data_IF_753757144338
#
_entry.id   IF_753757144338
#
_cell.length_a   1.000
_cell.length_b   1.000
_cell.length_c   1.000
_cell.angle_alpha   90.00
_cell.angle_beta   90.00
_cell.angle_gamma   90.00
#
_symmetry.space_group_name_H-M   'P 1'
#
loop_
_entity.id
_entity.type
_entity.pdbx_description
1 polymer ?
2 non-polymer ?
3 water ?
#
# COMPACT_ATOMS: atom_id res chain seq x y z
N UNK A 1 16.20 3.19 23.20
CA UNK A 1 15.33 1.97 23.28
C UNK A 1 16.08 0.72 22.79
N UNK A 2 16.41 -0.14 23.76
CA UNK A 2 17.17 -1.38 23.49
C UNK A 2 16.28 -2.56 23.10
N UNK A 3 14.96 -2.34 23.13
CA UNK A 3 14.01 -3.40 22.84
C UNK A 3 13.79 -3.74 21.36
N UNK A 4 14.07 -2.81 20.44
CA UNK A 4 14.10 -3.15 19.00
C UNK A 4 15.14 -4.26 18.74
N UNK A 5 16.36 -4.08 19.24
CA UNK A 5 17.41 -5.06 19.02
C UNK A 5 17.00 -6.49 19.47
N UNK A 6 16.54 -6.62 20.72
CA UNK A 6 16.03 -7.92 21.21
C UNK A 6 14.97 -8.55 20.30
N UNK A 7 13.96 -7.76 19.95
CA UNK A 7 12.92 -8.24 19.06
C UNK A 7 13.38 -8.64 17.65
N UNK A 8 14.30 -7.86 17.08
CA UNK A 8 14.82 -8.17 15.78
C UNK A 8 15.54 -9.52 15.83
N UNK A 9 16.34 -9.72 16.88
CA UNK A 9 17.10 -10.94 17.07
C UNK A 9 16.22 -12.18 17.10
N UNK A 10 15.09 -12.10 17.78
CA UNK A 10 14.16 -13.21 17.81
C UNK A 10 13.55 -13.46 16.43
N UNK A 11 13.24 -12.37 15.70
CA UNK A 11 12.69 -12.49 14.35
C UNK A 11 13.70 -13.17 13.43
N UNK A 12 14.96 -12.79 13.56
CA UNK A 12 16.01 -13.42 12.76
C UNK A 12 16.09 -14.93 13.06
N UNK A 13 16.06 -15.29 14.36
CA UNK A 13 16.05 -16.71 14.79
C UNK A 13 14.86 -17.51 14.21
N UNK A 14 13.70 -16.90 14.13
CA UNK A 14 12.53 -17.53 13.54
C UNK A 14 12.76 -17.81 12.05
N UNK A 15 13.35 -16.83 11.36
CA UNK A 15 13.57 -16.98 9.94
C UNK A 15 14.80 -17.80 9.57
N UNK A 16 15.81 -17.82 10.44
CA UNK A 16 16.93 -18.74 10.26
C UNK A 16 16.47 -20.21 10.32
N UNK A 17 15.54 -20.51 11.24
CA UNK A 17 14.97 -21.84 11.38
C UNK A 17 14.08 -22.22 10.19
N UNK A 18 13.19 -21.30 9.80
CA UNK A 18 12.28 -21.51 8.68
C UNK A 18 12.99 -21.77 7.35
N UNK A 19 14.06 -21.04 7.08
CA UNK A 19 14.85 -21.21 5.86
C UNK A 19 15.71 -22.49 5.85
N UNK A 20 16.07 -22.95 7.04
CA UNK A 20 16.80 -24.21 7.22
C UNK A 20 15.91 -25.41 6.86
N UNK A 21 14.59 -25.25 6.99
CA UNK A 21 13.61 -26.12 6.33
C UNK A 21 12.96 -25.40 5.11
N UNK A 27 6.99 -22.95 1.70
CA UNK A 27 5.64 -22.61 1.27
C UNK A 27 5.54 -21.23 0.63
N UNK A 28 4.48 -21.03 -0.17
CA UNK A 28 4.22 -19.80 -0.95
C UNK A 28 4.32 -18.49 -0.17
N UNK A 29 3.78 -18.49 1.05
CA UNK A 29 3.72 -17.30 1.89
C UNK A 29 5.07 -16.70 2.23
N UNK A 30 6.09 -17.54 2.30
CA UNK A 30 7.40 -17.05 2.75
C UNK A 30 8.15 -16.16 1.75
N UNK A 31 7.67 -16.10 0.52
CA UNK A 31 8.28 -15.20 -0.46
C UNK A 31 7.49 -13.92 -0.68
N UNK A 32 6.42 -13.73 0.08
CA UNK A 32 5.51 -12.59 -0.10
C UNK A 32 5.97 -11.40 0.73
N UNK A 33 5.72 -10.19 0.24
CA UNK A 33 5.87 -8.99 1.07
C UNK A 33 4.93 -9.05 2.29
N UNK A 34 3.71 -9.55 2.08
CA UNK A 34 2.68 -9.54 3.13
C UNK A 34 3.12 -10.17 4.41
N UNK A 35 3.68 -11.38 4.31
CA UNK A 35 3.96 -12.22 5.48
C UNK A 35 5.37 -12.84 5.49
N UNK A 36 6.12 -12.71 4.41
CA UNK A 36 7.35 -13.48 4.26
C UNK A 36 8.62 -12.65 4.21
N UNK A 37 9.64 -13.22 3.59
CA UNK A 37 11.01 -12.70 3.65
C UNK A 37 11.27 -11.27 3.13
N UNK A 38 10.62 -10.88 2.03
CA UNK A 38 10.73 -9.50 1.59
C UNK A 38 10.45 -8.45 2.68
N UNK A 39 9.41 -8.65 3.50
CA UNK A 39 9.12 -7.74 4.65
C UNK A 39 10.23 -7.76 5.70
N UNK A 40 10.78 -8.96 5.93
CA UNK A 40 11.89 -9.12 6.86
C UNK A 40 13.17 -8.42 6.38
N UNK A 41 13.51 -8.63 5.10
CA UNK A 41 14.63 -7.96 4.44
C UNK A 41 14.49 -6.43 4.60
N UNK A 42 13.29 -5.90 4.38
CA UNK A 42 13.07 -4.42 4.55
C UNK A 42 13.32 -3.91 5.95
N UNK A 43 12.79 -4.63 6.93
CA UNK A 43 12.97 -4.25 8.33
C UNK A 43 14.44 -4.23 8.72
N UNK A 44 15.18 -5.26 8.34
CA UNK A 44 16.60 -5.41 8.70
C UNK A 44 17.46 -4.38 7.98
N UNK A 45 17.09 -4.11 6.73
CA UNK A 45 17.84 -3.20 5.87
C UNK A 45 17.79 -1.79 6.39
N UNK A 46 16.64 -1.44 6.97
CA UNK A 46 16.45 -0.15 7.61
C UNK A 46 17.21 0.03 8.92
N UNK A 47 17.95 -0.98 9.34
CA UNK A 47 18.66 -0.93 10.60
C UNK A 47 20.16 -0.76 10.39
N UNK A 48 20.52 -0.30 9.19
CA UNK A 48 21.92 -0.19 8.76
C UNK A 48 22.79 0.71 9.66
N UNK A 49 22.20 1.80 10.18
CA UNK A 49 22.94 2.62 11.13
C UNK A 49 23.30 1.86 12.42
N UNK A 50 22.54 0.81 12.76
CA UNK A 50 22.68 0.09 14.05
C UNK A 50 23.97 -0.72 14.11
N UNK A 51 24.42 -1.06 15.31
CA UNK A 51 25.71 -1.73 15.50
C UNK A 51 25.82 -3.10 14.83
N UNK A 52 24.73 -3.88 14.88
CA UNK A 52 24.74 -5.23 14.32
C UNK A 52 24.44 -5.33 12.83
N UNK A 53 24.53 -4.19 12.14
CA UNK A 53 24.16 -4.09 10.73
C UNK A 53 24.95 -4.98 9.76
N UNK A 54 26.16 -5.39 10.13
CA UNK A 54 26.93 -6.32 9.26
C UNK A 54 26.43 -7.77 9.38
N UNK A 55 25.97 -8.13 10.58
CA UNK A 55 25.21 -9.35 10.80
C UNK A 55 23.87 -9.29 10.07
N UNK A 56 23.21 -8.14 10.11
CA UNK A 56 21.92 -7.96 9.45
C UNK A 56 22.02 -8.10 7.92
N UNK A 57 23.02 -7.43 7.33
CA UNK A 57 23.29 -7.56 5.89
C UNK A 57 23.59 -9.03 5.47
N UNK A 58 24.25 -9.77 6.35
CA UNK A 58 24.53 -11.19 6.11
C UNK A 58 23.23 -11.99 6.03
N UNK A 59 22.33 -11.76 7.00
CA UNK A 59 21.00 -12.37 7.00
C UNK A 59 20.22 -11.99 5.75
N UNK A 60 20.26 -10.72 5.40
CA UNK A 60 19.57 -10.25 4.20
C UNK A 60 20.04 -11.07 3.00
N UNK A 61 21.37 -11.17 2.84
CA UNK A 61 21.94 -11.90 1.72
C UNK A 61 21.61 -13.39 1.78
N UNK A 62 21.59 -13.94 3.00
CA UNK A 62 21.10 -15.29 3.21
C UNK A 62 19.68 -15.44 2.69
N UNK A 63 18.80 -14.52 3.12
CA UNK A 63 17.39 -14.61 2.77
C UNK A 63 17.20 -14.37 1.27
N UNK A 64 18.02 -13.50 0.68
CA UNK A 64 17.97 -13.26 -0.77
C UNK A 64 18.40 -14.53 -1.54
N UNK A 65 19.54 -15.10 -1.20
CA UNK A 65 19.95 -16.33 -1.85
C UNK A 65 18.90 -17.42 -1.66
N UNK A 66 18.32 -17.50 -0.46
CA UNK A 66 17.22 -18.43 -0.22
C UNK A 66 16.03 -18.13 -1.12
N UNK A 67 15.74 -16.84 -1.35
CA UNK A 67 14.66 -16.48 -2.28
C UNK A 67 14.93 -16.90 -3.74
N UNK A 68 16.10 -16.55 -4.29
CA UNK A 68 16.36 -16.94 -5.70
C UNK A 68 16.36 -18.47 -5.90
N UNK A 69 16.85 -19.19 -4.91
CA UNK A 69 16.82 -20.65 -4.94
C UNK A 69 15.40 -21.20 -5.05
N UNK A 70 14.46 -20.58 -4.31
CA UNK A 70 13.05 -20.99 -4.33
C UNK A 70 12.35 -20.59 -5.62
N UNK A 71 12.77 -19.46 -6.18
CA UNK A 71 12.24 -18.92 -7.43
C UNK A 71 12.69 -19.81 -8.57
N UNK A 72 13.96 -20.18 -8.55
CA UNK A 72 14.54 -20.98 -9.62
C UNK A 72 13.85 -22.35 -9.71
N UNK A 73 13.46 -22.90 -8.55
CA UNK A 73 12.81 -24.20 -8.48
C UNK A 73 11.32 -24.16 -8.79
N UNK A 74 10.62 -23.11 -8.35
CA UNK A 74 9.15 -23.11 -8.39
C UNK A 74 8.56 -22.06 -9.30
N UNK A 75 9.35 -21.06 -9.66
CA UNK A 75 8.85 -19.92 -10.42
C UNK A 75 7.98 -19.02 -9.56
N UNK A 76 7.32 -18.08 -10.23
CA UNK A 76 6.31 -17.25 -9.58
C UNK A 76 5.03 -17.43 -10.32
N UNK A 77 3.92 -17.29 -9.63
CA UNK A 77 2.64 -17.23 -10.30
C UNK A 77 2.11 -15.80 -10.41
N UNK A 78 2.76 -14.84 -9.75
CA UNK A 78 2.25 -13.47 -9.74
C UNK A 78 3.30 -12.34 -9.68
N UNK A 79 3.03 -11.26 -10.39
CA UNK A 79 3.92 -10.11 -10.37
C UNK A 79 3.54 -9.10 -9.28
N UNK A 80 2.63 -9.47 -8.38
CA UNK A 80 1.95 -8.54 -7.50
C UNK A 80 2.85 -7.90 -6.42
N UNK A 81 2.51 -6.70 -5.99
CA UNK A 81 3.26 -6.01 -4.93
C UNK A 81 3.35 -6.85 -3.64
N UNK A 82 2.21 -7.35 -3.15
CA UNK A 82 2.19 -8.00 -1.83
C UNK A 82 2.41 -9.50 -1.83
N UNK A 83 2.21 -10.17 -2.97
CA UNK A 83 2.45 -11.63 -3.05
C UNK A 83 3.46 -12.02 -4.12
N UNK A 84 3.79 -11.12 -5.03
CA UNK A 84 4.56 -11.52 -6.20
C UNK A 84 5.89 -10.84 -6.40
N UNK A 85 6.32 -10.78 -7.67
CA UNK A 85 7.64 -10.24 -8.01
C UNK A 85 7.90 -8.79 -7.62
N UNK A 86 6.88 -7.92 -7.71
CA UNK A 86 7.08 -6.49 -7.37
C UNK A 86 7.42 -6.28 -5.88
N UNK A 87 6.83 -7.08 -4.99
CA UNK A 87 7.19 -7.02 -3.56
C UNK A 87 8.61 -7.52 -3.28
N UNK A 88 9.01 -8.59 -3.96
CA UNK A 88 10.37 -9.10 -3.83
C UNK A 88 11.38 -8.07 -4.37
N UNK A 89 11.10 -7.52 -5.55
CA UNK A 89 11.94 -6.47 -6.12
C UNK A 89 12.01 -5.22 -5.25
N UNK A 90 10.87 -4.76 -4.74
CA UNK A 90 10.89 -3.62 -3.82
C UNK A 90 11.81 -3.86 -2.63
N UNK A 91 11.76 -5.09 -2.07
CA UNK A 91 12.51 -5.40 -0.86
C UNK A 91 14.05 -5.31 -1.03
N UNK A 92 14.53 -5.42 -2.28
CA UNK A 92 15.98 -5.35 -2.56
C UNK A 92 16.39 -4.18 -3.47
N UNK A 93 15.43 -3.37 -3.88
CA UNK A 93 15.69 -2.30 -4.85
C UNK A 93 16.88 -1.38 -4.47
N UNK A 94 16.99 -1.02 -3.19
CA UNK A 94 18.08 -0.15 -2.68
C UNK A 94 19.49 -0.75 -2.84
N UNK A 95 19.55 -2.04 -3.12
CA UNK A 95 20.83 -2.75 -3.27
C UNK A 95 21.29 -2.85 -4.74
N UNK A 96 20.45 -2.36 -5.66
CA UNK A 96 20.70 -2.39 -7.09
C UNK A 96 22.14 -2.11 -7.51
N UNK A 97 22.71 -1.02 -7.03
CA UNK A 97 24.04 -0.60 -7.47
C UNK A 97 25.18 -1.11 -6.59
N UNK A 98 24.86 -1.94 -5.61
CA UNK A 98 25.89 -2.41 -4.69
C UNK A 98 26.69 -3.57 -5.27
N UNK A 99 26.02 -4.45 -6.01
CA UNK A 99 26.67 -5.62 -6.60
C UNK A 99 25.87 -6.09 -7.81
N UNK A 100 26.58 -6.64 -8.78
CA UNK A 100 25.99 -7.15 -10.02
C UNK A 100 24.87 -8.18 -9.79
N UNK A 101 25.00 -9.01 -8.76
CA UNK A 101 23.99 -10.03 -8.43
C UNK A 101 22.60 -9.44 -8.07
N UNK A 102 22.58 -8.31 -7.36
CA UNK A 102 21.32 -7.62 -7.04
C UNK A 102 20.66 -7.06 -8.30
N UNK A 103 21.46 -6.35 -9.09
CA UNK A 103 20.99 -5.80 -10.36
C UNK A 103 20.51 -6.91 -11.30
N UNK A 104 21.24 -8.02 -11.35
CA UNK A 104 20.85 -9.16 -12.20
C UNK A 104 19.50 -9.70 -11.76
N UNK A 105 19.32 -9.89 -10.46
CA UNK A 105 18.04 -10.34 -9.92
C UNK A 105 16.90 -9.34 -10.19
N UNK A 106 17.16 -8.06 -9.98
CA UNK A 106 16.13 -7.02 -10.21
C UNK A 106 15.67 -6.97 -11.69
N UNK A 107 16.63 -7.06 -12.62
CA UNK A 107 16.34 -7.10 -14.06
C UNK A 107 15.42 -8.27 -14.46
N UNK A 108 15.72 -9.46 -13.92
CA UNK A 108 14.86 -10.63 -14.10
C UNK A 108 13.47 -10.39 -13.58
N UNK A 109 13.40 -9.88 -12.36
CA UNK A 109 12.10 -9.57 -11.75
C UNK A 109 11.32 -8.60 -12.60
N UNK A 110 11.98 -7.53 -13.05
CA UNK A 110 11.34 -6.49 -13.89
C UNK A 110 10.79 -7.01 -15.22
N UNK A 111 11.59 -7.82 -15.92
CA UNK A 111 11.16 -8.44 -17.17
C UNK A 111 9.99 -9.40 -16.91
N UNK A 112 10.07 -10.17 -15.83
CA UNK A 112 8.93 -11.00 -15.50
C UNK A 112 7.68 -10.14 -15.21
N UNK A 113 7.87 -9.05 -14.45
CA UNK A 113 6.76 -8.17 -14.12
C UNK A 113 6.10 -7.59 -15.37
N UNK A 114 6.90 -7.07 -16.30
CA UNK A 114 6.40 -6.53 -17.55
C UNK A 114 5.65 -7.59 -18.38
N UNK A 115 6.26 -8.77 -18.53
CA UNK A 115 5.56 -9.95 -19.09
C UNK A 115 4.22 -10.24 -18.37
N UNK A 116 4.28 -10.34 -17.04
CA UNK A 116 3.08 -10.61 -16.23
C UNK A 116 1.97 -9.59 -16.45
N UNK A 117 2.31 -8.31 -16.39
CA UNK A 117 1.29 -7.27 -16.54
C UNK A 117 0.68 -7.29 -17.95
N UNK A 118 1.54 -7.33 -18.96
CA UNK A 118 1.11 -7.33 -20.34
C UNK A 118 0.18 -8.53 -20.61
N UNK A 119 0.54 -9.68 -20.03
CA UNK A 119 -0.30 -10.89 -20.15
C UNK A 119 -1.63 -10.71 -19.40
N UNK A 120 -1.60 -10.09 -18.23
CA UNK A 120 -2.83 -9.82 -17.48
C UNK A 120 -3.82 -8.91 -18.21
N UNK A 121 -3.30 -7.83 -18.79
CA UNK A 121 -4.15 -6.85 -19.46
C UNK A 121 -4.81 -7.48 -20.70
N UNK A 122 -4.04 -8.26 -21.44
CA UNK A 122 -4.52 -9.05 -22.61
C UNK A 122 -5.72 -9.98 -22.36
N UNK A 123 -5.67 -10.74 -21.28
CA UNK A 123 -6.73 -11.72 -20.97
C UNK A 123 -7.79 -11.20 -20.00
N UNK A 124 -7.78 -9.88 -19.79
CA UNK A 124 -8.72 -9.26 -18.88
C UNK A 124 -10.17 -9.29 -19.43
N UNK A 125 -11.08 -9.79 -18.62
CA UNK A 125 -12.51 -9.76 -18.93
C UNK A 125 -13.20 -8.87 -17.91
N UNK A 126 -13.66 -7.72 -18.37
CA UNK A 126 -14.36 -6.74 -17.52
C UNK A 126 -15.60 -7.30 -16.78
N UNK A 127 -16.25 -8.30 -17.38
CA UNK A 127 -17.40 -8.95 -16.74
C UNK A 127 -17.05 -9.68 -15.44
N UNK A 128 -15.77 -10.06 -15.31
CA UNK A 128 -15.28 -10.83 -14.17
C UNK A 128 -14.37 -10.00 -13.26
N UNK A 129 -14.44 -8.67 -13.42
CA UNK A 129 -13.59 -7.74 -12.68
C UNK A 129 -13.76 -7.87 -11.17
N UNK A 130 -12.61 -8.06 -10.51
CA UNK A 130 -12.51 -8.31 -9.08
C UNK A 130 -11.35 -7.43 -8.57
N UNK A 131 -11.35 -7.06 -7.26
CA UNK A 131 -10.28 -6.13 -6.79
C UNK A 131 -8.81 -6.50 -7.09
N UNK A 132 -8.38 -7.78 -6.90
CA UNK A 132 -6.99 -8.12 -7.22
C UNK A 132 -6.56 -7.78 -8.64
N UNK A 133 -7.51 -7.44 -9.52
CA UNK A 133 -7.18 -7.03 -10.91
C UNK A 133 -6.45 -5.69 -10.92
N UNK A 134 -6.98 -4.72 -10.18
CA UNK A 134 -6.55 -3.32 -10.31
C UNK A 134 -5.92 -2.77 -9.02
N UNK A 135 -6.07 -3.51 -7.91
CA UNK A 135 -5.83 -2.95 -6.56
C UNK A 135 -4.37 -2.85 -6.14
N UNK A 136 -4.16 -2.39 -4.91
CA UNK A 136 -2.82 -2.15 -4.40
C UNK A 136 -2.16 -3.48 -4.01
N UNK A 137 -2.93 -4.34 -3.34
CA UNK A 137 -2.36 -5.54 -2.73
C UNK A 137 -1.90 -6.59 -3.76
N UNK A 138 -2.79 -6.97 -4.67
CA UNK A 138 -2.48 -7.96 -5.71
C UNK A 138 -2.50 -7.43 -7.14
N UNK A 139 -3.07 -6.25 -7.35
CA UNK A 139 -3.32 -5.77 -8.73
C UNK A 139 -2.34 -4.73 -9.26
N UNK A 140 -2.74 -4.07 -10.34
CA UNK A 140 -1.85 -3.26 -11.15
C UNK A 140 -1.42 -1.97 -10.49
N UNK A 141 -2.29 -1.40 -9.63
CA UNK A 141 -1.96 -0.16 -8.89
C UNK A 141 -0.71 -0.35 -8.02
N UNK A 142 -0.70 -1.41 -7.23
CA UNK A 142 0.45 -1.79 -6.41
C UNK A 142 1.70 -2.06 -7.23
N UNK A 143 1.55 -2.77 -8.35
CA UNK A 143 2.67 -3.03 -9.27
C UNK A 143 3.25 -1.73 -9.81
N UNK A 144 2.37 -0.82 -10.24
CA UNK A 144 2.77 0.51 -10.74
C UNK A 144 3.53 1.31 -9.67
N UNK A 145 3.14 1.16 -8.41
CA UNK A 145 3.81 1.87 -7.29
C UNK A 145 5.30 1.56 -7.32
N UNK A 146 5.63 0.26 -7.39
CA UNK A 146 7.01 -0.20 -7.56
C UNK A 146 7.62 0.27 -8.88
N UNK A 147 6.91 0.07 -9.99
CA UNK A 147 7.46 0.43 -11.33
C UNK A 147 7.90 1.87 -11.41
N UNK A 148 7.14 2.80 -10.80
CA UNK A 148 7.42 4.24 -10.85
C UNK A 148 8.71 4.69 -10.14
N UNK A 149 9.31 3.80 -9.38
CA UNK A 149 10.65 4.01 -8.81
C UNK A 149 11.78 3.71 -9.81
N UNK A 150 11.48 3.03 -10.92
CA UNK A 150 12.50 2.76 -11.92
C UNK A 150 12.53 3.89 -12.93
N UNK A 151 13.68 4.55 -13.06
CA UNK A 151 13.81 5.68 -14.00
C UNK A 151 14.19 5.27 -15.43
N UNK A 152 14.56 4.02 -15.63
CA UNK A 152 14.86 3.47 -16.96
C UNK A 152 13.69 3.68 -17.92
N UNK A 153 13.92 4.43 -19.02
CA UNK A 153 12.84 4.76 -19.97
C UNK A 153 12.25 3.56 -20.75
N UNK A 154 12.90 2.40 -20.70
CA UNK A 154 12.38 1.20 -21.36
C UNK A 154 11.04 0.75 -20.75
N UNK A 155 10.71 1.23 -19.55
CA UNK A 155 9.46 0.86 -18.88
C UNK A 155 8.34 1.88 -19.05
N UNK A 156 8.60 2.88 -19.91
CA UNK A 156 7.67 3.96 -20.17
C UNK A 156 6.40 3.43 -20.81
N UNK A 157 6.58 2.52 -21.75
CA UNK A 157 5.44 1.93 -22.45
C UNK A 157 4.55 1.14 -21.49
N UNK A 158 5.16 0.27 -20.68
CA UNK A 158 4.47 -0.49 -19.65
C UNK A 158 3.69 0.42 -18.68
N UNK A 159 4.34 1.50 -18.23
CA UNK A 159 3.73 2.45 -17.29
C UNK A 159 2.47 3.06 -17.87
N UNK A 160 2.57 3.48 -19.13
CA UNK A 160 1.47 4.12 -19.85
C UNK A 160 0.33 3.13 -20.12
N UNK A 161 0.70 1.89 -20.45
CA UNK A 161 -0.26 0.79 -20.64
C UNK A 161 -1.09 0.56 -19.38
N UNK A 162 -0.43 0.47 -18.22
CA UNK A 162 -1.12 0.33 -16.92
C UNK A 162 -1.98 1.57 -16.58
N UNK A 163 -1.39 2.75 -16.72
CA UNK A 163 -2.09 4.02 -16.46
C UNK A 163 -3.37 4.13 -17.31
N UNK A 164 -3.26 3.84 -18.61
CA UNK A 164 -4.44 3.89 -19.49
C UNK A 164 -5.48 2.85 -19.11
N UNK A 165 -5.02 1.65 -18.77
CA UNK A 165 -5.90 0.58 -18.33
C UNK A 165 -6.65 0.91 -17.03
N UNK A 166 -5.94 1.42 -16.02
CA UNK A 166 -6.59 1.89 -14.80
C UNK A 166 -7.63 3.01 -15.05
N UNK A 167 -7.21 4.09 -15.72
CA UNK A 167 -8.10 5.23 -16.03
C UNK A 167 -9.39 4.80 -16.70
N UNK A 168 -9.27 3.89 -17.67
CA UNK A 168 -10.43 3.36 -18.39
C UNK A 168 -11.42 2.61 -17.48
N UNK A 169 -10.94 2.08 -16.36
CA UNK A 169 -11.81 1.42 -15.41
C UNK A 169 -12.68 2.40 -14.62
N UNK A 170 -12.42 3.70 -14.77
CA UNK A 170 -13.23 4.71 -14.09
C UNK A 170 -14.39 5.17 -14.98
N UNK A 171 -14.43 4.64 -16.21
CA UNK A 171 -15.51 4.95 -17.16
C UNK A 171 -16.80 4.22 -16.83
N UNK A 172 -17.92 4.84 -17.18
CA UNK A 172 -19.24 4.22 -17.09
C UNK A 172 -19.38 3.10 -18.12
N UNK A 173 -19.91 1.97 -17.68
CA UNK A 173 -20.08 0.79 -18.52
C UNK A 173 -21.50 0.27 -18.47
N UNK A 174 -21.93 -0.24 -17.30
CA UNK A 174 -23.27 -0.88 -17.17
C UNK A 174 -24.39 0.10 -17.51
N UNK A 175 -24.23 0.75 -18.66
CA UNK A 175 -24.84 2.06 -18.86
C UNK A 175 -23.89 2.97 -18.12
N UNK A 176 -23.74 2.66 -16.83
CA UNK A 176 -22.80 3.28 -15.92
C UNK A 176 -22.22 2.18 -15.00
N UNK A 177 -20.89 2.11 -14.77
CA UNK A 177 -20.31 1.10 -13.82
C UNK A 177 -18.79 0.96 -13.46
N UNK A 178 -17.88 0.99 -14.43
CA UNK A 178 -16.70 0.06 -14.54
C UNK A 178 -16.07 -0.67 -13.35
N UNK A 179 -15.61 0.08 -12.34
CA UNK A 179 -14.90 -0.50 -11.20
C UNK A 179 -15.84 -1.27 -10.27
N UNK A 180 -17.13 -1.26 -10.61
CA UNK A 180 -18.13 -1.94 -9.81
C UNK A 180 -17.85 -3.43 -9.73
N UNK A 181 -17.95 -3.98 -8.53
CA UNK A 181 -17.67 -5.40 -8.31
C UNK A 181 -18.99 -6.11 -8.06
N UNK A 182 -19.27 -7.11 -8.89
CA UNK A 182 -20.45 -7.96 -8.71
C UNK A 182 -20.28 -8.84 -7.46
N UNK A 183 -21.40 -9.20 -6.84
CA UNK A 183 -21.41 -9.94 -5.57
C UNK A 183 -20.52 -11.18 -5.67
N UNK A 184 -20.61 -11.82 -6.84
CA UNK A 184 -19.91 -13.07 -7.17
C UNK A 184 -18.39 -12.93 -7.27
N UNK A 185 -17.94 -11.71 -7.58
CA UNK A 185 -16.51 -11.41 -7.81
C UNK A 185 -15.89 -10.68 -6.60
N UNK A 186 -16.57 -10.73 -5.46
CA UNK A 186 -16.03 -10.18 -4.20
C UNK A 186 -14.93 -11.14 -3.75
N UNK A 187 -13.96 -10.63 -2.98
CA UNK A 187 -12.75 -11.39 -2.63
C UNK A 187 -12.98 -12.57 -1.68
N UNK A 188 -14.10 -12.50 -0.95
CA UNK A 188 -14.51 -13.58 -0.06
C UNK A 188 -16.02 -13.62 0.08
N UNK A 189 -16.50 -14.68 0.73
CA UNK A 189 -17.93 -14.90 0.88
C UNK A 189 -18.59 -13.95 1.87
N UNK A 190 -17.92 -13.66 2.99
CA UNK A 190 -18.40 -12.62 3.89
C UNK A 190 -18.75 -11.36 3.09
N UNK A 191 -17.83 -10.92 2.23
CA UNK A 191 -18.04 -9.76 1.37
C UNK A 191 -19.12 -9.99 0.28
N UNK A 192 -19.16 -11.20 -0.29
CA UNK A 192 -20.23 -11.64 -1.20
C UNK A 192 -21.62 -11.51 -0.56
N UNK A 193 -21.70 -11.87 0.72
CA UNK A 193 -22.94 -11.80 1.47
C UNK A 193 -23.20 -10.39 1.99
N UNK A 194 -22.14 -9.67 2.36
CA UNK A 194 -22.28 -8.25 2.71
C UNK A 194 -22.77 -7.44 1.51
N UNK A 195 -22.39 -7.90 0.31
CA UNK A 195 -22.71 -7.17 -0.92
C UNK A 195 -23.46 -8.04 -1.95
N UNK A 196 -24.71 -8.44 -1.62
CA UNK A 196 -25.46 -9.36 -2.50
C UNK A 196 -25.86 -8.76 -3.85
N UNK A 197 -25.79 -7.43 -3.96
CA UNK A 197 -25.99 -6.73 -5.24
C UNK A 197 -24.69 -6.07 -5.69
N UNK A 198 -23.57 -6.51 -5.10
CA UNK A 198 -22.26 -5.98 -5.45
C UNK A 198 -21.98 -4.62 -4.80
N UNK A 199 -20.83 -4.04 -5.15
CA UNK A 199 -20.47 -2.69 -4.75
C UNK A 199 -19.28 -2.13 -5.53
N UNK A 200 -19.15 -0.81 -5.49
CA UNK A 200 -17.91 -0.11 -5.78
C UNK A 200 -17.08 -0.05 -4.49
N UNK A 201 -15.93 -0.72 -4.49
CA UNK A 201 -15.01 -0.73 -3.33
C UNK A 201 -14.34 0.64 -3.16
N UNK A 202 -14.37 1.13 -1.92
CA UNK A 202 -14.00 2.52 -1.61
C UNK A 202 -12.80 2.63 -0.66
N UNK A 203 -12.11 1.50 -0.49
CA UNK A 203 -10.91 1.42 0.34
C UNK A 203 -9.68 1.79 -0.46
N UNK A 204 -8.60 2.14 0.23
CA UNK A 204 -7.33 2.42 -0.41
C UNK A 204 -6.72 1.15 -0.99
N UNK A 205 -6.68 0.12 -0.15
CA UNK A 205 -6.01 -1.15 -0.45
C UNK A 205 -6.64 -1.93 -1.62
N UNK A 206 -7.96 -1.85 -1.73
CA UNK A 206 -8.69 -2.69 -2.67
C UNK A 206 -9.66 -1.95 -3.58
N UNK A 207 -9.69 -0.62 -3.48
CA UNK A 207 -10.73 0.14 -4.13
C UNK A 207 -10.25 1.40 -4.80
N UNK A 208 -11.15 2.38 -4.86
CA UNK A 208 -11.07 3.54 -5.76
C UNK A 208 -9.98 4.55 -5.37
N UNK A 209 -9.82 4.76 -4.07
CA UNK A 209 -8.80 5.67 -3.55
C UNK A 209 -7.41 5.28 -4.00
N UNK A 210 -7.17 3.96 -4.03
CA UNK A 210 -5.85 3.41 -4.37
C UNK A 210 -5.52 3.66 -5.82
N UNK A 211 -6.51 3.49 -6.72
CA UNK A 211 -6.34 3.87 -8.12
C UNK A 211 -6.07 5.34 -8.23
N UNK A 212 -6.87 6.16 -7.55
CA UNK A 212 -6.68 7.61 -7.50
C UNK A 212 -5.28 8.03 -7.07
N UNK A 213 -4.79 7.48 -5.97
CA UNK A 213 -3.44 7.78 -5.48
C UNK A 213 -2.39 7.45 -6.52
N UNK A 214 -2.52 6.28 -7.15
CA UNK A 214 -1.47 5.84 -8.08
C UNK A 214 -1.48 6.72 -9.34
N UNK A 215 -2.66 7.13 -9.77
CA UNK A 215 -2.75 8.07 -10.91
C UNK A 215 -2.20 9.46 -10.64
N UNK A 216 -2.41 9.96 -9.41
CA UNK A 216 -1.84 11.23 -8.99
C UNK A 216 -0.32 11.12 -8.95
N UNK A 217 0.18 10.04 -8.31
CA UNK A 217 1.63 9.80 -8.22
C UNK A 217 2.26 9.66 -9.60
N UNK A 218 1.66 8.87 -10.49
CA UNK A 218 2.06 8.79 -11.92
C UNK A 218 2.17 10.16 -12.59
N UNK A 219 1.16 11.03 -12.44
CA UNK A 219 1.24 12.40 -12.95
C UNK A 219 2.47 13.18 -12.46
N UNK A 220 2.73 13.22 -11.15
CA UNK A 220 3.90 13.94 -10.65
C UNK A 220 5.20 13.31 -11.13
N UNK A 221 5.18 12.00 -11.42
CA UNK A 221 6.36 11.31 -11.94
C UNK A 221 6.65 11.63 -13.42
N UNK A 222 5.66 12.20 -14.11
CA UNK A 222 5.78 12.61 -15.52
C UNK A 222 4.93 11.79 -16.46
N UNK A 223 4.12 10.90 -15.89
CA UNK A 223 3.28 9.97 -16.64
C UNK A 223 1.79 10.26 -16.42
N UNK A 224 1.22 11.04 -17.34
CA UNK A 224 -0.21 11.31 -17.38
C UNK A 224 -0.63 11.78 -18.72
N UNK A 225 -1.94 11.68 -18.99
CA UNK A 225 -2.57 12.31 -20.14
C UNK A 225 -3.93 12.86 -19.69
N UNK A 226 -4.65 13.53 -20.59
CA UNK A 226 -5.96 14.10 -20.25
C UNK A 226 -6.92 13.07 -19.62
N UNK A 227 -6.81 11.83 -20.06
CA UNK A 227 -7.69 10.74 -19.59
C UNK A 227 -7.38 10.25 -18.15
N UNK A 228 -6.11 10.15 -17.80
CA UNK A 228 -5.70 9.76 -16.45
C UNK A 228 -6.01 10.87 -15.46
N UNK A 229 -5.82 12.12 -15.88
CA UNK A 229 -6.18 13.29 -15.06
C UNK A 229 -7.69 13.37 -14.87
N UNK A 230 -8.44 13.04 -15.92
CA UNK A 230 -9.90 12.95 -15.80
C UNK A 230 -10.32 11.78 -14.92
N UNK A 231 -9.56 10.70 -14.91
CA UNK A 231 -9.86 9.55 -14.01
C UNK A 231 -9.66 9.94 -12.55
N UNK A 232 -8.58 10.66 -12.29
CA UNK A 232 -8.25 11.15 -10.95
C UNK A 232 -9.33 12.13 -10.43
N UNK A 233 -9.68 13.11 -11.26
CA UNK A 233 -10.74 14.07 -10.96
C UNK A 233 -12.08 13.39 -10.62
N UNK A 234 -12.50 12.45 -11.47
CA UNK A 234 -13.74 11.68 -11.26
C UNK A 234 -13.72 10.91 -9.94
N UNK A 235 -12.60 10.27 -9.64
CA UNK A 235 -12.44 9.54 -8.39
C UNK A 235 -12.64 10.48 -7.20
N UNK A 236 -12.00 11.64 -7.22
CA UNK A 236 -12.14 12.57 -6.11
C UNK A 236 -13.56 13.10 -6.01
N UNK A 237 -14.15 13.44 -7.16
CA UNK A 237 -15.56 13.86 -7.24
C UNK A 237 -16.50 12.81 -6.61
N UNK A 238 -16.19 11.53 -6.81
CA UNK A 238 -16.99 10.44 -6.21
C UNK A 238 -16.81 10.38 -4.70
N UNK A 239 -15.58 10.62 -4.21
CA UNK A 239 -15.38 10.74 -2.77
C UNK A 239 -16.15 11.92 -2.19
N UNK A 240 -16.10 13.06 -2.87
CA UNK A 240 -16.79 14.26 -2.42
C UNK A 240 -18.29 14.03 -2.38
N UNK A 241 -18.81 13.30 -3.35
CA UNK A 241 -20.27 13.10 -3.45
C UNK A 241 -20.78 12.17 -2.35
N UNK A 242 -20.08 11.07 -2.12
CA UNK A 242 -20.59 10.04 -1.23
C UNK A 242 -20.08 10.14 0.23
N UNK A 243 -19.30 11.17 0.54
CA UNK A 243 -18.87 11.44 1.92
C UNK A 243 -20.08 11.52 2.86
N UNK A 244 -19.97 10.86 4.01
CA UNK A 244 -21.05 10.93 5.01
C UNK A 244 -21.12 12.30 5.66
N UNK A 245 -22.23 12.56 6.33
CA UNK A 245 -22.61 13.93 6.62
C UNK A 245 -22.73 14.18 8.11
N UNK A 246 -22.47 15.44 8.49
CA UNK A 246 -22.71 15.95 9.85
C UNK A 246 -21.85 15.21 10.91
N UNK A 247 -22.50 14.55 11.89
CA UNK A 247 -21.80 13.76 12.92
C UNK A 247 -20.86 12.71 12.33
N UNK A 248 -21.13 12.34 11.08
CA UNK A 248 -20.28 11.42 10.34
C UNK A 248 -19.45 12.09 9.23
N UNK A 249 -19.27 13.40 9.36
CA UNK A 249 -18.34 14.12 8.48
C UNK A 249 -16.98 13.41 8.50
N UNK A 250 -16.35 13.35 7.33
CA UNK A 250 -15.03 12.75 7.11
C UNK A 250 -15.04 11.21 7.18
N UNK A 251 -16.22 10.63 6.99
CA UNK A 251 -16.38 9.17 6.97
C UNK A 251 -16.98 8.68 5.64
N UNK A 252 -16.58 7.47 5.25
CA UNK A 252 -17.04 6.84 4.02
C UNK A 252 -17.28 5.38 4.32
N UNK A 253 -18.35 4.84 3.76
CA UNK A 253 -18.57 3.39 3.77
C UNK A 253 -17.50 2.70 2.94
N UNK A 254 -17.27 1.42 3.23
CA UNK A 254 -16.26 0.61 2.52
C UNK A 254 -16.66 0.39 1.07
N UNK A 255 -17.96 0.38 0.81
CA UNK A 255 -18.48 0.06 -0.52
C UNK A 255 -19.77 0.84 -0.80
N UNK A 256 -19.98 1.15 -2.08
CA UNK A 256 -21.19 1.85 -2.56
C UNK A 256 -21.91 0.96 -3.55
N UNK A 257 -23.22 0.80 -3.35
CA UNK A 257 -24.02 -0.17 -4.11
C UNK A 257 -24.69 0.53 -5.29
N UNK A 258 -24.98 -0.24 -6.35
CA UNK A 258 -25.47 0.27 -7.62
C UNK A 258 -26.53 1.35 -7.50
N UNK A 259 -27.55 1.09 -6.67
CA UNK A 259 -28.66 2.04 -6.48
C UNK A 259 -28.22 3.37 -5.85
N UNK A 260 -27.36 3.29 -4.83
CA UNK A 260 -26.79 4.47 -4.20
C UNK A 260 -26.02 5.32 -5.20
N UNK A 261 -25.24 4.65 -6.06
CA UNK A 261 -24.52 5.31 -7.15
C UNK A 261 -25.49 5.97 -8.14
N UNK A 262 -26.55 5.25 -8.51
CA UNK A 262 -27.58 5.78 -9.41
C UNK A 262 -28.29 6.98 -8.79
N UNK A 263 -28.62 6.88 -7.50
CA UNK A 263 -29.25 7.97 -6.78
C UNK A 263 -28.31 9.16 -6.55
N UNK A 264 -27.02 8.87 -6.42
CA UNK A 264 -25.98 9.84 -6.05
C UNK A 264 -26.05 10.27 -4.57
N UNK A 265 -26.77 9.50 -3.75
CA UNK A 265 -26.65 9.61 -2.30
C UNK A 265 -26.38 8.23 -1.71
N UNK A 266 -25.81 8.20 -0.51
CA UNK A 266 -25.85 7.02 0.33
C UNK A 266 -27.33 6.73 0.68
N UNK A 267 -27.70 5.44 0.68
CA UNK A 267 -29.04 5.01 1.06
C UNK A 267 -28.98 4.18 2.35
N UNK A 268 -28.18 3.11 2.32
CA UNK A 268 -28.06 2.25 3.48
C UNK A 268 -26.79 2.60 4.23
N UNK A 269 -26.91 2.76 5.54
CA UNK A 269 -25.78 2.96 6.44
C UNK A 269 -24.96 1.68 6.54
N UNK A 270 -23.66 1.85 6.78
CA UNK A 270 -22.76 0.73 7.08
C UNK A 270 -22.92 0.23 8.54
N UNK A 271 -22.75 -1.08 8.71
CA UNK A 271 -22.71 -1.69 10.05
C UNK A 271 -21.38 -1.41 10.73
N UNK A 272 -20.30 -1.38 9.92
CA UNK A 272 -18.95 -1.26 10.43
C UNK A 272 -18.07 -0.49 9.49
N UNK A 273 -17.66 0.70 9.92
CA UNK A 273 -16.61 1.46 9.25
C UNK A 273 -15.47 1.52 10.27
N UNK A 274 -14.23 1.53 9.79
CA UNK A 274 -13.10 1.64 10.68
C UNK A 274 -12.11 2.69 10.17
N UNK A 275 -11.21 3.16 11.04
CA UNK A 275 -10.14 4.07 10.60
C UNK A 275 -8.89 3.24 10.41
N UNK A 276 -8.53 3.06 9.14
CA UNK A 276 -7.42 2.21 8.74
C UNK A 276 -6.75 2.72 7.48
N UNK A 277 -5.54 2.23 7.25
CA UNK A 277 -4.87 2.43 5.98
C UNK A 277 -5.66 1.74 4.85
N UNK A 278 -5.96 0.46 5.01
CA UNK A 278 -6.62 -0.30 3.94
C UNK A 278 -8.03 0.19 3.54
N UNK A 279 -8.84 0.54 4.55
CA UNK A 279 -10.19 1.05 4.36
C UNK A 279 -10.41 2.21 5.34
N UNK A 280 -11.09 3.25 4.88
CA UNK A 280 -11.51 4.32 5.78
C UNK A 280 -10.69 5.59 5.65
N UNK A 281 -11.02 6.55 6.51
CA UNK A 281 -10.43 7.90 6.49
C UNK A 281 -8.92 8.01 6.33
N UNK A 282 -8.12 7.29 7.14
CA UNK A 282 -6.66 7.47 7.01
C UNK A 282 -6.13 7.20 5.60
N UNK A 283 -6.53 6.10 4.99
CA UNK A 283 -6.11 5.81 3.61
C UNK A 283 -6.73 6.75 2.59
N UNK A 284 -8.02 7.05 2.77
CA UNK A 284 -8.72 8.00 1.90
C UNK A 284 -8.05 9.39 1.94
N UNK A 285 -7.51 9.80 3.09
CA UNK A 285 -6.84 11.11 3.19
C UNK A 285 -5.66 11.23 2.23
N UNK A 286 -5.02 10.09 1.92
CA UNK A 286 -3.91 10.07 0.94
C UNK A 286 -4.38 10.47 -0.47
N UNK A 287 -5.53 9.97 -0.88
CA UNK A 287 -6.14 10.41 -2.15
C UNK A 287 -6.25 11.94 -2.22
N UNK A 288 -6.73 12.57 -1.16
CA UNK A 288 -7.01 14.00 -1.20
C UNK A 288 -5.66 14.77 -1.17
N UNK A 289 -4.72 14.22 -0.42
CA UNK A 289 -3.42 14.82 -0.27
C UNK A 289 -2.75 14.81 -1.65
N UNK A 290 -2.59 13.60 -2.21
CA UNK A 290 -1.93 13.41 -3.49
C UNK A 290 -2.67 14.07 -4.64
N UNK A 291 -3.99 13.93 -4.69
CA UNK A 291 -4.84 14.65 -5.68
C UNK A 291 -4.64 16.15 -5.59
N UNK A 292 -4.71 16.68 -4.37
CA UNK A 292 -4.52 18.09 -4.10
C UNK A 292 -3.18 18.64 -4.52
N UNK A 293 -2.11 17.89 -4.23
CA UNK A 293 -0.77 18.29 -4.66
C UNK A 293 -0.61 18.11 -6.17
N UNK A 294 -1.11 17.00 -6.73
CA UNK A 294 -1.01 16.74 -8.19
C UNK A 294 -1.81 17.72 -9.05
N UNK A 295 -3.01 18.09 -8.59
CA UNK A 295 -3.95 18.99 -9.29
C UNK A 295 -3.79 20.46 -8.85
N UNK A 296 -2.85 20.73 -7.96
CA UNK A 296 -2.65 22.07 -7.38
C UNK A 296 -3.98 22.65 -6.84
N UNK A 297 -4.64 21.87 -6.01
CA UNK A 297 -5.90 22.26 -5.39
C UNK A 297 -5.69 22.39 -3.89
N UNK A 298 -5.77 23.62 -3.36
CA UNK A 298 -5.47 23.86 -1.95
C UNK A 298 -6.56 23.28 -1.07
N UNK A 299 -7.79 23.30 -1.58
CA UNK A 299 -8.94 22.75 -0.88
C UNK A 299 -8.78 21.25 -0.59
N UNK A 300 -8.41 20.47 -1.61
CA UNK A 300 -8.14 19.03 -1.43
C UNK A 300 -7.02 18.78 -0.40
N UNK A 301 -5.94 19.54 -0.47
CA UNK A 301 -4.86 19.35 0.48
C UNK A 301 -5.35 19.67 1.90
N UNK A 302 -5.99 20.83 2.07
CA UNK A 302 -6.56 21.21 3.38
C UNK A 302 -7.59 20.17 3.89
N UNK A 303 -8.40 19.62 2.99
CA UNK A 303 -9.37 18.58 3.40
C UNK A 303 -8.63 17.33 3.84
N UNK A 304 -7.61 16.93 3.08
CA UNK A 304 -6.81 15.75 3.45
C UNK A 304 -6.42 15.80 4.94
N UNK A 305 -5.96 16.95 5.40
CA UNK A 305 -5.53 17.07 6.80
C UNK A 305 -6.68 16.93 7.77
N UNK A 306 -7.81 17.52 7.43
CA UNK A 306 -9.00 17.49 8.27
C UNK A 306 -9.48 16.04 8.39
N UNK A 307 -9.52 15.32 7.27
CA UNK A 307 -9.91 13.91 7.23
C UNK A 307 -9.01 13.04 8.12
N UNK A 308 -7.69 13.24 8.04
CA UNK A 308 -6.79 12.40 8.80
C UNK A 308 -6.91 12.76 10.28
N UNK A 309 -7.04 14.04 10.55
CA UNK A 309 -7.08 14.56 11.92
C UNK A 309 -8.33 14.01 12.63
N UNK A 310 -9.44 13.97 11.90
CA UNK A 310 -10.68 13.39 12.38
C UNK A 310 -10.49 11.94 12.77
N UNK A 311 -9.77 11.20 11.94
CA UNK A 311 -9.50 9.78 12.18
C UNK A 311 -8.53 9.56 13.34
N UNK A 312 -7.53 10.43 13.47
CA UNK A 312 -6.61 10.35 14.61
C UNK A 312 -7.35 10.59 15.93
N UNK A 313 -8.19 11.61 15.96
CA UNK A 313 -9.02 11.89 17.11
C UNK A 313 -9.92 10.71 17.47
N UNK A 314 -10.44 10.03 16.44
CA UNK A 314 -11.50 9.01 16.57
C UNK A 314 -11.00 7.56 16.75
N UNK A 315 -10.07 7.14 15.88
CA UNK A 315 -9.49 5.78 15.89
C UNK A 315 -10.56 4.69 15.85
N UNK A 316 -11.53 4.85 14.97
CA UNK A 316 -12.63 3.92 14.85
C UNK A 316 -12.15 2.51 14.48
N UNK A 317 -12.56 1.53 15.28
CA UNK A 317 -12.17 0.13 15.11
C UNK A 317 -10.72 -0.25 15.39
N UNK A 318 -9.93 0.65 15.98
CA UNK A 318 -8.53 0.30 16.14
C UNK A 318 -8.41 -0.62 17.36
N UNK A 319 -7.89 -1.84 17.15
CA UNK A 319 -7.60 -2.77 18.25
C UNK A 319 -6.21 -3.40 18.24
N UNK A 320 -5.32 -2.90 17.41
CA UNK A 320 -3.94 -3.32 17.43
C UNK A 320 -3.02 -2.24 16.85
N UNK A 321 -1.73 -2.54 16.89
CA UNK A 321 -0.69 -1.65 16.38
C UNK A 321 -0.12 -2.07 15.00
N UNK A 322 -0.78 -3.00 14.31
CA UNK A 322 -0.33 -3.46 12.99
C UNK A 322 -0.42 -2.32 11.97
N UNK A 323 0.21 -2.56 10.82
CA UNK A 323 0.16 -1.59 9.73
C UNK A 323 -1.19 -1.59 9.02
N UNK A 324 -1.64 -2.74 8.55
CA UNK A 324 -2.76 -2.80 7.59
C UNK A 324 -4.01 -2.09 8.07
N UNK A 325 -4.52 -2.49 9.21
CA UNK A 325 -5.69 -1.83 9.78
C UNK A 325 -5.50 -1.57 11.28
N UNK A 326 -4.27 -1.27 11.68
CA UNK A 326 -3.97 -0.94 13.06
C UNK A 326 -3.35 0.46 13.19
N UNK A 327 -2.90 0.75 14.39
CA UNK A 327 -2.47 2.10 14.72
C UNK A 327 -1.10 2.52 14.10
N UNK A 328 -0.19 1.56 13.88
CA UNK A 328 1.10 1.91 13.25
C UNK A 328 0.89 2.45 11.82
N UNK A 329 -0.13 1.94 11.12
CA UNK A 329 -0.42 2.44 9.77
C UNK A 329 -0.91 3.88 9.79
N UNK A 330 -1.80 4.21 10.72
CA UNK A 330 -2.29 5.61 10.94
C UNK A 330 -1.12 6.54 11.24
N UNK A 331 -0.29 6.12 12.18
CA UNK A 331 0.90 6.88 12.55
C UNK A 331 1.82 7.15 11.34
N UNK A 332 2.08 6.14 10.54
CA UNK A 332 2.97 6.31 9.41
C UNK A 332 2.42 7.25 8.33
N UNK A 333 1.10 7.22 8.17
CA UNK A 333 0.42 8.20 7.32
C UNK A 333 0.59 9.63 7.85
N UNK A 334 0.41 9.85 9.17
CA UNK A 334 0.68 11.15 9.78
C UNK A 334 2.11 11.61 9.54
N UNK A 335 3.04 10.67 9.61
CA UNK A 335 4.44 11.01 9.47
C UNK A 335 4.70 11.45 8.00
N UNK A 336 4.01 10.80 7.07
CA UNK A 336 4.07 11.22 5.68
C UNK A 336 3.47 12.61 5.43
N UNK A 337 2.27 12.87 5.95
CA UNK A 337 1.72 14.25 5.96
C UNK A 337 2.70 15.31 6.46
N UNK A 338 3.34 15.04 7.61
CA UNK A 338 4.27 16.00 8.21
C UNK A 338 5.49 16.24 7.31
N UNK A 339 6.05 15.15 6.78
CA UNK A 339 7.15 15.20 5.80
C UNK A 339 6.81 16.06 4.57
N UNK A 340 5.59 15.92 4.00
CA UNK A 340 5.28 16.65 2.76
C UNK A 340 4.80 18.10 2.99
N UNK A 341 4.09 18.31 4.09
CA UNK A 341 3.40 19.57 4.38
C UNK A 341 4.04 20.40 5.50
N UNK A 342 4.94 19.77 6.26
CA UNK A 342 5.50 20.40 7.44
C UNK A 342 4.41 20.83 8.41
N UNK A 343 3.33 20.04 8.43
CA UNK A 343 2.25 20.28 9.38
C UNK A 343 2.62 19.77 10.76
N UNK A 344 2.14 20.45 11.79
CA UNK A 344 2.38 20.07 13.19
C UNK A 344 1.15 19.42 13.81
N UNK A 345 0.08 19.33 13.01
CA UNK A 345 -1.21 18.74 13.44
C UNK A 345 -1.18 17.35 14.09
N UNK A 346 -0.19 16.54 13.74
CA UNK A 346 -0.20 15.13 14.16
C UNK A 346 0.94 14.85 15.13
N UNK A 347 1.54 15.94 15.60
CA UNK A 347 2.73 15.89 16.43
C UNK A 347 2.51 15.16 17.74
N UNK A 348 1.37 15.41 18.37
CA UNK A 348 1.03 14.79 19.64
C UNK A 348 0.81 13.29 19.54
N UNK A 349 0.06 12.88 18.52
CA UNK A 349 -0.13 11.46 18.24
C UNK A 349 1.17 10.76 17.95
N UNK A 350 2.02 11.38 17.15
CA UNK A 350 3.34 10.79 16.81
C UNK A 350 4.19 10.69 18.08
N UNK A 351 4.18 11.75 18.90
CA UNK A 351 4.94 11.76 20.18
C UNK A 351 4.43 10.69 21.13
N UNK A 352 3.12 10.60 21.28
CA UNK A 352 2.51 9.63 22.20
C UNK A 352 2.80 8.17 21.81
N UNK A 353 2.75 7.88 20.51
CA UNK A 353 3.09 6.56 19.97
C UNK A 353 4.55 6.21 20.27
N UNK A 354 5.44 7.17 20.14
CA UNK A 354 6.84 6.87 20.38
C UNK A 354 7.17 6.75 21.85
N UNK A 355 6.46 7.49 22.71
CA UNK A 355 6.58 7.33 24.16
C UNK A 355 6.14 5.92 24.56
N UNK A 356 5.06 5.44 23.93
CA UNK A 356 4.49 4.13 24.24
C UNK A 356 5.15 2.93 23.55
N UNK A 357 6.35 3.13 22.99
CA UNK A 357 6.93 2.19 22.01
C UNK A 357 7.28 0.84 22.60
N UNK A 358 7.82 0.88 23.82
CA UNK A 358 8.25 -0.32 24.53
C UNK A 358 7.07 -1.26 24.78
N UNK A 359 5.99 -0.71 25.32
CA UNK A 359 4.78 -1.47 25.58
C UNK A 359 4.15 -1.97 24.26
N UNK A 360 4.30 -1.20 23.20
CA UNK A 360 3.75 -1.59 21.90
C UNK A 360 4.37 -2.92 21.40
N UNK A 361 5.69 -3.05 21.47
CA UNK A 361 6.37 -4.27 21.03
C UNK A 361 6.19 -5.47 21.93
N UNK A 362 6.22 -5.25 23.25
CA UNK A 362 6.11 -6.31 24.23
C UNK A 362 4.71 -6.95 24.20
N UNK A 363 3.69 -6.12 24.07
CA UNK A 363 2.33 -6.62 24.02
C UNK A 363 1.90 -6.95 22.60
N UNK A 364 2.79 -6.77 21.63
CA UNK A 364 2.44 -7.08 20.24
C UNK A 364 2.11 -8.58 20.13
N UNK A 365 0.95 -8.90 19.60
CA UNK A 365 0.51 -10.30 19.50
C UNK A 365 1.48 -11.19 18.71
N UNK A 366 1.65 -12.42 19.17
CA UNK A 366 2.37 -13.43 18.38
C UNK A 366 1.47 -14.01 17.29
N UNK A 367 0.16 -13.79 17.41
CA UNK A 367 -0.86 -14.36 16.53
C UNK A 367 -0.88 -13.73 15.14
N UNK A 368 -0.24 -12.56 15.04
CA UNK A 368 -0.19 -11.79 13.82
C UNK A 368 1.05 -12.15 13.00
N UNK A 369 1.90 -12.99 13.58
CA UNK A 369 3.15 -13.39 12.92
C UNK A 369 4.16 -12.24 12.87
N UNK A 370 5.22 -12.45 12.09
CA UNK A 370 6.36 -11.56 12.11
C UNK A 370 6.42 -10.63 10.92
N UNK A 371 5.50 -10.82 9.98
CA UNK A 371 5.55 -10.18 8.67
C UNK A 371 5.13 -8.70 8.63
N UNK A 372 5.27 -8.13 7.44
CA UNK A 372 5.18 -6.70 7.26
C UNK A 372 3.79 -6.17 7.50
N UNK A 373 2.82 -6.77 6.78
CA UNK A 373 1.53 -6.14 6.64
C UNK A 373 0.74 -6.19 7.96
N UNK A 374 0.79 -7.33 8.63
CA UNK A 374 0.03 -7.50 9.87
C UNK A 374 0.93 -7.77 11.06
N UNK A 375 2.18 -8.12 10.77
CA UNK A 375 3.05 -8.72 11.78
C UNK A 375 3.90 -7.68 12.48
N UNK A 376 4.68 -8.14 13.45
CA UNK A 376 5.52 -7.24 14.23
C UNK A 376 6.56 -6.43 13.43
N UNK A 377 7.14 -7.00 12.37
CA UNK A 377 8.21 -6.30 11.64
C UNK A 377 7.72 -5.01 10.96
N UNK A 378 6.44 -4.94 10.63
CA UNK A 378 5.90 -3.69 10.10
C UNK A 378 5.94 -2.59 11.15
N UNK A 379 5.53 -2.96 12.37
CA UNK A 379 5.56 -2.07 13.51
C UNK A 379 6.99 -1.57 13.80
N UNK A 380 7.95 -2.48 13.79
CA UNK A 380 9.37 -2.16 13.99
C UNK A 380 9.85 -1.19 12.91
N UNK A 381 9.44 -1.40 11.66
CA UNK A 381 9.80 -0.47 10.60
C UNK A 381 9.34 0.95 10.93
N UNK A 382 8.08 1.10 11.32
CA UNK A 382 7.54 2.39 11.72
C UNK A 382 8.40 2.99 12.83
N UNK A 383 8.63 2.22 13.89
CA UNK A 383 9.31 2.72 15.08
C UNK A 383 10.72 3.07 14.71
N UNK A 384 11.32 2.30 13.81
CA UNK A 384 12.72 2.51 13.48
C UNK A 384 12.95 3.84 12.73
N UNK A 385 12.00 4.28 11.90
CA UNK A 385 12.18 5.53 11.12
C UNK A 385 11.88 6.78 11.90
N UNK A 386 11.18 6.63 13.04
CA UNK A 386 11.15 7.67 14.05
C UNK A 386 12.51 7.86 14.70
N UNK A 387 13.16 6.77 15.12
CA UNK A 387 14.50 6.84 15.74
C UNK A 387 15.60 7.35 14.83
N UNK A 388 15.58 6.91 13.57
CA UNK A 388 16.56 7.30 12.55
C UNK A 388 15.79 7.48 11.23
N UNK A 389 15.51 8.74 10.86
CA UNK A 389 14.54 9.01 9.79
C UNK A 389 15.04 8.82 8.37
N UNK A 390 16.37 8.70 8.16
CA UNK A 390 16.85 8.32 6.83
C UNK A 390 16.34 6.91 6.49
N UNK A 391 15.63 6.80 5.37
CA UNK A 391 15.16 5.51 4.86
C UNK A 391 16.19 4.95 3.94
N UNK A 392 16.75 3.81 4.34
CA UNK A 392 17.69 3.09 3.51
C UNK A 392 16.97 2.32 2.38
N UNK A 393 15.66 2.06 2.54
CA UNK A 393 14.91 1.21 1.61
C UNK A 393 13.73 1.97 1.04
N UNK A 394 13.02 1.34 0.09
CA UNK A 394 11.78 1.92 -0.43
C UNK A 394 10.53 1.30 0.17
N UNK A 395 10.61 0.83 1.42
CA UNK A 395 9.47 0.12 2.03
C UNK A 395 8.15 0.88 1.99
N UNK A 396 8.24 2.21 2.16
CA UNK A 396 7.04 3.09 2.17
C UNK A 396 6.20 3.08 0.90
N UNK A 397 6.87 2.76 -0.23
CA UNK A 397 6.22 2.61 -1.53
C UNK A 397 5.08 1.62 -1.46
N UNK A 398 5.26 0.57 -0.68
CA UNK A 398 4.26 -0.51 -0.57
C UNK A 398 2.95 -0.03 0.08
N UNK A 399 3.03 1.09 0.80
CA UNK A 399 1.88 1.71 1.49
C UNK A 399 1.36 2.93 0.76
N UNK A 400 1.93 3.21 -0.42
CA UNK A 400 1.64 4.44 -1.19
C UNK A 400 1.95 5.68 -0.39
N UNK A 401 3.05 5.63 0.34
CA UNK A 401 3.55 6.79 1.07
C UNK A 401 4.75 7.25 0.28
N UNK A 402 4.56 8.37 -0.44
CA UNK A 402 5.49 8.79 -1.48
C UNK A 402 6.30 10.00 -1.00
N UNK A 403 7.47 9.70 -0.42
CA UNK A 403 8.39 10.69 0.15
C UNK A 403 8.92 11.63 -0.91
N UNK A 404 8.92 11.15 -2.16
CA UNK A 404 9.40 11.92 -3.33
C UNK A 404 8.33 12.68 -4.09
N UNK A 405 7.12 12.72 -3.54
CA UNK A 405 5.96 13.27 -4.23
C UNK A 405 6.21 14.71 -4.72
N UNK A 406 7.05 15.46 -4.00
CA UNK A 406 7.29 16.86 -4.33
C UNK A 406 8.72 17.08 -4.79
N UNK A 407 9.40 15.98 -5.13
CA UNK A 407 10.76 16.09 -5.68
C UNK A 407 10.74 16.25 -7.19
N UNK A 408 9.58 16.03 -7.79
CA UNK A 408 9.39 16.31 -9.22
C UNK A 408 9.54 15.08 -10.11
N UNK A 409 10.28 15.26 -11.20
CA UNK A 409 10.48 14.21 -12.21
C UNK A 409 11.63 14.50 -13.17
X LIG B 1 -6.28 -4.10 6.48
#
# INVERSE_FOLDING_TARGET
>A
KKNIKRNVEKIIAQWDERTRKNKENFDFGELTLSTGLPGIILMLAELKNKDNSKIYQKKIDNYIEYIVSKLSTYGLLTGSLYSGAAGIALSILHLREDDEKYKNLLDSLNRYIEYFVREKIEGFNLENITPPDYDVIEGLSGILSYLLLINDEQYDDLKILIINFLSNLTKENNGLISLYIKSENQMSQSESEMYPLGCLNMGLAHGLAGVGCILAYAHIKGYSNEASLSALQKIIFIYEKFELERKKQFLWKDGLVADELKKEKVIREASFIRDAWCYGGPGISLLYLYGGLALDNDYFVDKAEKILESAMQRKLGIDSYMICHGYSGLIEICSLFKRLLNTKKFDSYMEEFNVNSEQILEEYGDESGTGFLEGISGCILVLSKFEYSINFTYWRQALLLFDDFLKGG
>B hetero
1 ZN ZN
#
